data_IF_842956883093
#
_entry.id   IF_842956883093
#
_cell.length_a   1.000
_cell.length_b   1.000
_cell.length_c   1.000
_cell.angle_alpha   90.00
_cell.angle_beta   90.00
_cell.angle_gamma   90.00
#
_symmetry.space_group_name_H-M   'P 1'
#
loop_
_entity.id
_entity.type
_entity.pdbx_description
1 polymer ?
#
# COMPACT_ATOMS: atom_id res chain seq x y z
N UNK A 1 15.42 8.67 16.80
CA UNK A 1 14.80 10.58 16.11
C UNK A 1 13.64 10.11 16.44
N UNK A 2 12.86 10.52 17.59
CA UNK A 2 11.83 10.62 17.59
C UNK A 2 10.50 10.95 16.76
N UNK A 3 9.75 10.17 15.55
CA UNK A 3 8.79 10.51 14.71
C UNK A 3 7.73 11.06 15.46
N UNK A 4 7.67 12.50 15.77
CA UNK A 4 6.39 12.99 16.83
C UNK A 4 4.93 12.68 15.42
N UNK A 5 4.48 11.57 16.11
CA UNK A 5 3.07 11.63 15.36
C UNK A 5 2.21 12.48 16.62
N UNK A 6 1.80 13.89 15.62
CA UNK A 6 0.70 14.60 15.58
C UNK A 6 -0.57 13.82 16.39
N UNK A 7 -1.20 14.46 16.98
CA UNK A 7 -2.53 13.64 17.47
C UNK A 7 -3.46 14.74 16.88
N UNK A 8 -4.52 14.39 16.39
CA UNK A 8 -5.94 14.97 15.37
C UNK A 8 -5.71 15.63 14.46
N UNK A 9 -6.38 14.29 13.45
CA UNK A 9 -7.23 15.00 12.89
C UNK A 9 -8.44 13.86 13.13
N UNK A 10 -9.75 13.90 13.60
CA UNK A 10 -10.79 13.13 13.33
C UNK A 10 -11.46 13.68 11.76
N UNK A 11 -11.44 12.86 10.55
CA UNK A 11 -12.12 12.87 9.11
C UNK A 11 -13.13 12.80 9.08
N UNK A 12 -14.22 14.35 9.02
CA UNK A 12 -15.74 14.14 9.21
C UNK A 12 -15.97 13.33 7.83
N UNK A 13 -17.09 12.77 8.14
CA UNK A 13 -17.63 12.19 6.67
C UNK A 13 -18.13 12.79 6.30
N UNK A 14 -18.08 13.31 5.02
CA UNK A 14 -18.42 14.09 3.89
C UNK A 14 -17.51 15.44 3.13
N UNK A 15 -16.06 14.94 3.29
CA UNK A 15 -15.26 16.16 2.84
C UNK A 15 -14.78 15.47 0.91
N UNK A 16 -15.07 16.47 0.29
CA UNK A 16 -14.46 16.80 -1.15
C UNK A 16 -13.34 16.30 -1.04
N UNK A 17 -12.46 16.43 -0.12
CA UNK A 17 -10.89 16.20 0.05
C UNK A 17 -10.28 14.69 -0.59
N UNK A 18 -11.40 13.86 -0.56
CA UNK A 18 -11.19 12.34 -1.06
C UNK A 18 -10.45 11.65 -2.12
N UNK A 19 -10.90 13.05 -3.00
CA UNK A 19 -9.98 13.03 -4.42
C UNK A 19 -8.74 12.95 -4.77
N UNK A 20 -7.60 12.58 -3.83
CA UNK A 20 -6.33 12.87 -3.73
C UNK A 20 -6.17 11.48 -4.37
N UNK A 21 -5.74 11.41 -5.77
CA UNK A 21 -5.77 10.20 -6.39
C UNK A 21 -3.63 10.07 -5.83
N UNK A 22 -3.36 10.31 -4.80
CA UNK A 22 -2.26 10.58 -4.45
C UNK A 22 -2.03 8.98 -4.12
N UNK A 23 -0.93 8.31 -4.28
CA UNK A 23 0.00 7.02 -4.05
C UNK A 23 0.98 7.22 -2.92
N UNK A 24 0.67 6.84 -1.98
CA UNK A 24 1.72 7.04 -1.12
C UNK A 24 2.84 5.39 -1.47
N UNK A 25 4.16 5.68 -1.31
CA UNK A 25 4.96 4.89 -1.79
C UNK A 25 6.01 5.04 -0.97
N UNK A 26 6.72 3.31 -0.04
CA UNK A 26 7.83 3.65 0.83
C UNK A 26 8.32 2.26 0.71
N UNK A 27 9.71 2.27 1.02
CA UNK A 27 10.73 1.00 1.09
C UNK A 27 11.49 1.26 2.10
N UNK A 28 12.02 -0.29 2.45
CA UNK A 28 13.37 -0.13 3.00
C UNK A 28 14.25 -0.26 2.24
N UNK A 29 15.77 0.29 2.96
CA UNK A 29 17.09 0.29 1.76
C UNK A 29 17.20 -0.47 1.16
N UNK A 30 16.72 -2.47 0.94
CA UNK A 30 16.99 -3.00 -0.11
C UNK A 30 15.59 -3.14 -1.46
N UNK A 31 15.03 -1.71 -0.61
CA UNK A 31 14.06 -1.53 -1.99
C UNK A 31 14.38 -0.24 -2.16
N UNK A 32 15.23 0.65 -2.11
CA UNK A 32 15.11 2.00 -2.04
C UNK A 32 15.17 2.22 -3.07
N UNK A 33 16.29 1.53 -3.99
CA UNK A 33 16.20 1.98 -5.64
C UNK A 33 15.37 1.91 -6.36
N UNK A 34 14.66 0.73 -6.53
CA UNK A 34 13.64 0.01 -6.78
C UNK A 34 12.48 1.36 -6.53
N UNK A 35 12.10 1.27 -5.20
CA UNK A 35 11.27 3.22 -4.55
C UNK A 35 11.57 4.04 -5.45
N UNK A 36 12.75 4.55 -5.72
CA UNK A 36 12.91 5.84 -6.55
C UNK A 36 12.27 5.56 -8.33
N UNK A 37 12.56 4.59 -8.62
CA UNK A 37 12.30 4.57 -10.15
C UNK A 37 10.55 4.49 -10.05
N UNK A 38 10.34 3.88 -9.00
CA UNK A 38 9.17 3.69 -9.22
C UNK A 38 8.24 5.11 -8.95
N UNK A 39 8.40 6.09 -7.96
CA UNK A 39 8.50 7.71 -7.92
C UNK A 39 8.54 8.30 -9.32
N UNK A 40 9.50 7.65 -9.84
CA UNK A 40 9.74 8.73 -11.16
C UNK A 40 8.79 8.47 -12.17
N UNK A 41 8.59 6.74 -12.83
CA UNK A 41 7.64 6.69 -12.96
C UNK A 41 6.40 7.03 -12.81
N UNK A 42 5.83 6.97 -11.57
CA UNK A 42 4.47 7.63 -11.02
C UNK A 42 4.29 9.32 -11.68
N UNK A 43 5.27 10.02 -11.22
CA UNK A 43 5.23 11.20 -11.88
C UNK A 43 5.15 11.48 -13.29
N UNK A 44 6.14 10.70 -13.80
CA UNK A 44 6.05 10.98 -15.30
C UNK A 44 4.65 10.32 -16.08
N UNK A 45 3.69 10.05 -14.99
CA UNK A 45 2.46 9.78 -15.80
C UNK A 45 1.59 10.74 -15.07
N UNK A 46 1.46 11.59 -14.46
CA UNK A 46 1.45 12.81 -14.13
C UNK A 46 0.55 12.72 -12.58
N UNK A 47 1.09 11.28 -11.59
CA UNK A 47 0.21 10.86 -10.57
C UNK A 47 1.05 11.80 -9.59
N UNK A 48 0.08 12.11 -8.72
CA UNK A 48 0.56 12.44 -7.39
C UNK A 48 1.11 10.96 -6.38
N UNK A 49 2.22 11.93 -5.68
CA UNK A 49 3.11 10.87 -4.90
C UNK A 49 3.95 11.47 -3.57
N UNK A 50 3.21 10.54 -2.63
CA UNK A 50 3.74 10.66 -0.72
C UNK A 50 4.94 9.76 -0.83
N UNK A 51 5.95 10.11 -0.65
CA UNK A 51 7.15 9.68 -0.36
C UNK A 51 7.36 9.40 0.87
N UNK A 52 6.76 7.89 1.55
CA UNK A 52 7.02 7.91 3.07
C UNK A 52 8.62 7.54 3.04
N UNK A 53 9.36 7.57 2.62
CA UNK A 53 11.31 7.19 2.82
C UNK A 53 11.36 5.63 2.22
N UNK A 54 12.38 4.86 2.65
CA UNK A 54 13.57 5.87 3.07
C UNK A 54 14.19 6.62 1.84
N UNK A 55 14.93 7.32 2.72
CA UNK A 55 15.81 8.55 1.92
C UNK A 55 17.37 8.02 1.59
N UNK A 56 17.61 6.50 1.86
CA UNK A 56 19.03 6.54 1.27
C UNK A 56 19.15 4.85 1.35
N UNK A 57 20.20 4.50 1.09
CA UNK A 57 20.71 2.60 1.31
C UNK A 57 20.84 2.44 2.90
N UNK A 58 21.38 3.39 3.76
CA UNK A 58 21.59 2.77 5.08
C UNK A 58 20.45 1.45 5.38
N UNK A 59 21.00 0.77 6.44
CA UNK A 59 20.12 -0.18 6.93
C UNK A 59 18.96 0.16 7.85
N UNK A 60 17.92 0.17 7.31
CA UNK A 60 16.47 0.62 8.18
C UNK A 60 15.32 -1.00 8.34
N UNK A 61 14.31 -0.74 9.20
CA UNK A 61 13.46 -1.98 9.41
C UNK A 61 12.29 -1.33 8.54
N UNK A 62 12.11 -2.11 7.56
CA UNK A 62 11.12 -2.73 6.50
C UNK A 62 9.86 -2.45 7.23
N UNK A 63 9.47 -2.65 8.57
CA UNK A 63 7.87 -2.62 9.01
C UNK A 63 7.43 -1.19 9.05
N UNK A 64 8.37 -0.31 9.46
CA UNK A 64 8.31 1.07 10.07
C UNK A 64 7.57 1.86 8.50
N UNK A 65 8.43 1.60 7.29
CA UNK A 65 8.10 2.13 6.27
C UNK A 65 6.64 1.67 5.35
N UNK A 66 6.46 0.39 5.71
CA UNK A 66 5.38 -0.38 5.30
C UNK A 66 4.28 0.17 6.47
N UNK A 67 3.90 0.55 7.60
CA UNK A 67 3.07 0.98 8.08
C UNK A 67 2.87 2.73 8.13
N UNK A 68 4.14 3.24 7.85
CA UNK A 68 4.05 4.53 7.39
C UNK A 68 2.60 4.51 6.00
N UNK A 69 3.12 3.81 5.08
CA UNK A 69 2.11 4.00 3.53
C UNK A 69 1.25 3.11 4.14
N UNK A 70 1.14 2.34 4.45
CA UNK A 70 -0.51 1.31 5.06
C UNK A 70 -1.32 2.29 6.10
N UNK A 71 -0.97 3.04 6.93
CA UNK A 71 -1.67 3.88 7.86
C UNK A 71 -1.98 5.14 7.01
N UNK A 72 -1.44 5.74 5.73
CA UNK A 72 -1.93 6.45 4.72
C UNK A 72 -3.20 6.18 3.87
N UNK A 73 -3.16 4.39 3.96
CA UNK A 73 -4.10 3.99 3.01
C UNK A 73 -5.04 3.73 3.74
N UNK A 74 -5.58 3.04 4.83
CA UNK A 74 -6.06 2.97 6.03
C UNK A 74 -6.61 3.89 6.53
N UNK A 75 -6.69 4.96 6.44
CA UNK A 75 -7.43 6.54 7.00
C UNK A 75 -7.77 7.04 5.95
N UNK A 76 -7.53 6.63 4.64
CA UNK A 76 -7.93 7.21 3.62
C UNK A 76 -7.24 8.45 3.08
N UNK A 77 -6.24 8.74 3.70
CA UNK A 77 -5.47 10.35 3.63
C UNK A 77 -4.46 9.68 2.00
N UNK A 78 -4.43 8.93 1.33
CA UNK A 78 -3.90 8.43 0.14
C UNK A 78 -4.94 7.33 -0.41
N UNK A 79 -4.67 7.11 -1.55
CA UNK A 79 -6.12 5.95 -2.26
C UNK A 79 -5.16 4.96 -2.65
N UNK A 80 -3.88 4.87 -2.70
CA UNK A 80 -3.19 3.26 -2.97
C UNK A 80 -2.07 3.54 -2.55
N UNK A 81 -1.35 2.53 -1.82
CA UNK A 81 0.20 2.48 -1.46
C UNK A 81 0.68 1.06 -2.34
N UNK A 82 2.21 2.06 -2.21
CA UNK A 82 2.44 0.77 -2.89
C UNK A 82 4.39 0.69 -2.26
N UNK A 83 4.86 -0.60 -1.57
CA UNK A 83 5.87 -0.84 -0.71
C UNK A 83 6.54 -1.46 -1.15
N UNK A 84 8.13 -1.51 -1.32
CA UNK A 84 8.98 -1.89 -1.88
C UNK A 84 10.04 -2.64 -0.86
N UNK A 85 10.79 -3.33 -0.48
CA UNK A 85 11.16 -4.19 -0.13
C UNK A 85 12.42 -5.34 -0.25
N UNK A 86 13.04 -6.13 0.35
CA UNK A 86 14.19 -7.31 -0.41
C UNK A 86 13.04 -8.81 -1.53
N UNK A 87 12.10 -8.72 -0.39
CA UNK A 87 10.69 -9.82 -1.06
C UNK A 87 9.44 -9.68 -1.61
N UNK A 88 9.65 -8.46 -0.73
CA UNK A 88 7.99 -8.01 -0.61
C UNK A 88 7.09 -8.35 0.09
N UNK A 89 7.40 -9.40 0.84
CA UNK A 89 6.67 -10.45 1.68
C UNK A 89 6.63 -9.67 3.20
N UNK A 90 7.57 -9.25 3.62
CA UNK A 90 7.72 -8.72 5.66
C UNK A 90 6.86 -7.92 5.23
N UNK A 91 7.21 -6.62 4.35
CA UNK A 91 5.84 -5.41 4.25
C UNK A 91 4.46 -5.81 3.82
N UNK A 92 4.19 -6.68 3.10
CA UNK A 92 3.31 -7.04 2.73
C UNK A 92 2.37 -7.56 4.14
N UNK A 93 3.05 -8.22 4.68
CA UNK A 93 2.50 -9.13 6.12
C UNK A 93 2.36 -7.96 7.00
N UNK A 94 3.39 -6.62 7.33
CA UNK A 94 3.35 -5.67 8.36
C UNK A 94 1.47 -4.77 7.76
N UNK A 95 1.51 -4.77 6.69
CA UNK A 95 0.81 -3.57 5.76
C UNK A 95 -0.88 -4.21 5.77
N UNK A 96 -1.02 -5.63 6.18
CA UNK A 96 -1.80 -6.27 6.31
C UNK A 96 -2.50 -6.06 8.14
N UNK A 97 -1.40 -5.19 8.44
CA UNK A 97 -2.17 -5.09 10.47
C UNK A 97 -2.53 -4.12 10.46
N UNK A 98 -2.80 -3.23 9.54
CA UNK A 98 -3.82 -2.11 9.66
C UNK A 98 -4.81 -2.32 9.15
N UNK A 99 -5.81 -1.71 9.91
CA UNK A 99 -7.43 -1.58 9.55
C UNK A 99 -7.70 -1.12 8.00
N UNK A 100 -8.78 -1.62 7.16
CA UNK A 100 -8.87 -1.53 6.26
C UNK A 100 -7.94 -1.38 5.15
N UNK A 101 -6.44 -1.67 5.25
CA UNK A 101 -5.57 -2.51 4.08
C UNK A 101 -5.63 -3.69 3.96
N UNK A 102 -5.67 -3.59 2.51
CA UNK A 102 -5.72 -5.15 1.50
C UNK A 102 -4.24 -5.00 0.64
N UNK A 103 -3.09 -5.34 1.53
CA UNK A 103 -1.70 -5.34 0.69
C UNK A 103 -1.59 -6.98 -0.08
N UNK A 104 -1.24 -7.15 -1.44
CA UNK A 104 -0.67 -8.08 -2.09
C UNK A 104 0.69 -8.12 -2.13
N UNK A 105 1.13 -8.90 -2.32
CA UNK A 105 2.48 -9.23 -2.87
C UNK A 105 2.29 -9.55 -4.66
N UNK A 106 2.86 -8.83 -5.22
CA UNK A 106 2.95 -9.43 -6.64
C UNK A 106 3.99 -9.26 -7.41
N UNK A 107 4.36 -10.48 -8.47
CA UNK A 107 5.59 -10.82 -8.85
C UNK A 107 5.49 -10.62 -10.35
N UNK A 108 3.83 -10.78 -11.14
CA UNK A 108 3.91 -10.93 -12.58
C UNK A 108 2.28 -9.92 -12.61
N UNK A 109 1.82 -9.83 -14.06
CA UNK A 109 1.04 -9.27 -14.16
C UNK A 109 -0.58 -9.87 -13.79
N UNK A 110 -0.32 -11.31 -13.62
CA UNK A 110 -1.34 -12.03 -13.65
C UNK A 110 -2.36 -12.09 -12.11
N UNK A 111 -1.09 -11.56 -11.11
CA UNK A 111 -1.02 -11.54 -9.75
C UNK A 111 -1.82 -9.91 -9.31
N UNK A 112 -0.94 -8.72 -10.23
CA UNK A 112 -1.29 -7.78 -9.98
C UNK A 112 -2.60 -7.45 -10.32
N UNK A 113 -3.10 -8.01 -11.80
CA UNK A 113 -4.79 -8.13 -11.53
C UNK A 113 -5.45 -9.01 -10.93
N UNK A 114 -5.59 -9.67 -10.46
CA UNK A 114 -6.03 -10.22 -10.01
C UNK A 114 -6.52 -9.62 -8.26
N UNK A 115 -5.25 -9.36 -7.71
CA UNK A 115 -5.44 -9.00 -6.49
C UNK A 115 -6.52 -7.47 -6.80
N UNK A 116 -6.44 -6.87 -7.68
CA UNK A 116 -6.83 -5.34 -7.81
C UNK A 116 -8.87 -6.32 -7.93
N UNK A 117 -9.08 -7.11 -9.27
CA UNK A 117 -9.99 -7.25 -9.81
C UNK A 117 -10.97 -8.21 -8.60
N UNK A 118 -10.08 -9.76 -8.10
CA UNK A 118 -10.78 -10.42 -7.13
C UNK A 118 -10.77 -9.64 -5.19
N UNK A 119 -10.20 -9.28 -5.43
CA UNK A 119 -9.34 -8.80 -3.39
C UNK A 119 -9.84 -7.15 -3.07
N UNK A 120 -9.23 -6.32 -4.43
CA UNK A 120 -10.31 -4.78 -4.19
C UNK A 120 -8.93 -4.67 -3.52
N UNK A 121 -7.69 -5.17 -3.56
CA UNK A 121 -6.39 -4.93 -3.21
C UNK A 121 -5.85 -3.14 -3.03
N UNK A 122 -5.23 -2.49 -2.08
CA UNK A 122 -5.30 -0.83 -1.90
C UNK A 122 -3.81 -0.69 -1.79
N UNK A 123 -3.43 -1.78 -1.80
CA UNK A 123 -2.01 -1.76 -1.51
C UNK A 123 -1.03 -3.00 -2.06
N UNK A 124 0.20 -2.31 -2.66
CA UNK A 124 0.61 -3.13 -3.52
C UNK A 124 2.08 -3.62 -3.02
N UNK A 125 2.78 -4.69 -3.08
CA UNK A 125 4.19 -4.57 -2.43
C UNK A 125 4.73 -5.63 -3.32
N UNK A 126 6.16 -5.03 -3.48
CA UNK A 126 7.18 -5.59 -4.69
C UNK A 126 8.60 -6.40 -3.77
N UNK A 127 9.07 -7.23 -4.86
CA UNK A 127 10.24 -7.82 -3.76
C UNK A 127 11.85 -7.18 -4.88
N UNK A 128 12.42 -6.22 -4.54
CA UNK A 128 13.39 -5.67 -5.55
C UNK A 128 13.93 -6.67 -5.58
N UNK A 129 14.87 -7.75 -5.02
CA UNK A 129 15.87 -9.00 -5.25
C UNK A 129 15.26 -9.81 -6.00
N UNK A 130 13.58 -9.87 -6.36
CA UNK A 130 12.98 -10.83 -6.84
C UNK A 130 12.35 -10.04 -8.45
N UNK A 131 12.62 -8.94 -8.43
CA UNK A 131 12.13 -8.90 -10.14
C UNK A 131 12.91 -7.77 -10.19
N UNK A 132 13.25 -7.77 -11.46
CA UNK A 132 13.68 -6.30 -12.07
C UNK A 132 12.78 -5.03 -12.74
N UNK A 133 13.35 -4.26 -12.10
CA UNK A 133 13.46 -2.95 -13.29
C UNK A 133 11.68 -2.65 -14.03
N UNK A 134 11.85 -3.18 -15.09
CA UNK A 134 10.86 -3.20 -16.39
C UNK A 134 9.82 -3.93 -15.70
N UNK A 135 9.85 -4.66 -15.13
CA UNK A 135 9.20 -5.79 -14.91
C UNK A 135 8.11 -5.04 -13.42
N UNK A 136 8.69 -4.84 -12.71
CA UNK A 136 8.46 -3.69 -11.82
C UNK A 136 7.21 -2.42 -12.69
N UNK A 137 7.45 -1.73 -12.90
CA UNK A 137 6.90 -1.05 -14.11
C UNK A 137 5.79 -0.86 -14.19
N UNK A 138 5.56 -2.32 -15.18
CA UNK A 138 4.69 -2.89 -15.83
C UNK A 138 3.57 -3.47 -14.57
N UNK A 139 4.34 -4.17 -13.29
CA UNK A 139 3.34 -4.46 -12.43
C UNK A 139 2.50 -3.31 -11.68
N UNK A 140 2.77 -2.02 -11.76
CA UNK A 140 2.39 -1.43 -11.39
C UNK A 140 1.21 -0.47 -12.10
N UNK A 141 1.82 -0.42 -13.45
CA UNK A 141 0.69 0.35 -14.57
C UNK A 141 -0.49 -0.81 -14.15
N UNK A 142 -0.27 -2.24 -14.41
CA UNK A 142 -1.09 -3.33 -14.57
C UNK A 142 -2.06 -3.13 -13.47
N UNK A 143 -1.51 -2.78 -12.22
CA UNK A 143 -2.26 -3.13 -11.17
C UNK A 143 -2.97 -1.36 -10.67
N UNK A 144 -2.46 -0.26 -10.95
CA UNK A 144 -3.30 0.84 -11.29
C UNK A 144 -4.49 0.78 -12.29
N UNK A 145 -4.16 0.05 -13.09
CA UNK A 145 -5.32 0.74 -14.67
C UNK A 145 -6.68 -1.14 -14.60
N UNK A 146 -6.26 -1.42 -13.03
CA UNK A 146 -7.15 -2.70 -13.31
C UNK A 146 -8.14 -1.96 -11.82
N UNK A 147 -9.26 -2.20 -12.80
CA UNK A 147 -10.56 -1.55 -11.26
C UNK A 147 -11.28 -2.42 -10.54
N UNK A 148 -11.57 -2.46 -9.47
CA UNK A 148 -12.05 -3.03 -8.59
C UNK A 148 -13.21 -3.99 -9.56
N UNK A 149 -13.19 -5.37 -8.96
CA UNK A 149 -13.78 -6.60 -9.67
C UNK A 149 -15.70 -6.15 -9.19
N UNK A 150 -16.60 -6.84 -9.88
CA UNK A 150 -17.71 -6.83 -9.68
C UNK A 150 -18.25 -7.29 -8.37
N UNK A 151 -19.50 -7.09 -7.69
CA UNK A 151 -20.10 -7.29 -6.77
C UNK A 151 -20.21 -9.08 -6.21
N UNK A 152 -19.66 -9.91 -7.14
CA UNK A 152 -19.57 -11.41 -6.23
C UNK A 152 -18.07 -11.08 -5.45
N UNK A 153 -17.28 -10.42 -6.08
CA UNK A 153 -15.84 -10.27 -5.42
C UNK A 153 -16.10 -9.21 -4.63
N UNK A 154 -16.79 -8.45 -4.44
CA UNK A 154 -17.33 -7.41 -3.15
C UNK A 154 -17.54 -7.70 -2.22
N UNK A 155 -18.88 -9.02 -2.03
CA UNK A 155 -19.03 -9.39 -1.34
C UNK A 155 -18.02 -10.61 -0.40
N UNK A 156 -17.23 -11.13 -1.49
CA UNK A 156 -15.92 -11.86 -0.54
C UNK A 156 -15.45 -11.10 0.36
N UNK A 157 -14.85 -9.99 -0.52
CA UNK A 157 -14.32 -8.82 0.55
C UNK A 157 -14.85 -8.16 1.49
N UNK A 158 -15.91 -8.08 1.51
CA UNK A 158 -16.82 -7.55 2.88
C UNK A 158 -16.59 -8.50 4.08
N UNK A 159 -16.34 -10.13 3.57
CA UNK A 159 -16.10 -11.05 4.51
C UNK A 159 -14.84 -10.83 5.15
N UNK A 160 -14.00 -10.27 4.88
CA UNK A 160 -12.21 -9.85 5.02
C UNK A 160 -12.60 -8.78 5.97
N UNK A 161 -13.18 -7.66 5.53
CA UNK A 161 -13.56 -6.50 6.65
C UNK A 161 -14.36 -7.04 7.71
N UNK A 162 -15.33 -7.71 7.49
CA UNK A 162 -15.74 -8.59 8.85
C UNK A 162 -15.08 -9.27 9.65
N UNK A 163 -14.20 -9.95 9.21
CA UNK A 163 -12.82 -10.93 10.55
C UNK A 163 -12.32 -9.39 11.06
N UNK A 164 -12.19 -8.68 10.29
CA UNK A 164 -10.95 -7.62 10.88
C UNK A 164 -11.81 -6.97 11.95
N UNK A 165 -13.16 -6.49 11.68
CA UNK A 165 -13.90 -6.01 12.84
C UNK A 165 -13.69 -6.69 13.71
N UNK A 166 -14.11 -8.00 13.37
CA UNK A 166 -14.67 -8.74 14.79
C UNK A 166 -12.97 -9.20 15.82
N UNK A 167 -11.74 -8.75 15.08
CA UNK A 167 -10.65 -8.62 16.56
C UNK A 167 -10.61 -7.26 16.83
N UNK A 168 -10.43 -6.21 15.47
CA UNK A 168 -10.48 -4.34 16.84
C UNK A 168 -11.69 -4.71 17.69
N UNK A 169 -12.84 -5.32 17.83
CA UNK A 169 -13.68 -5.08 19.01
C UNK A 169 -13.19 -5.75 20.00
N UNK A 170 -12.45 -6.95 20.06
CA UNK A 170 -11.86 -7.96 20.98
C UNK A 170 -11.11 -7.22 21.49
N UNK A 171 -10.42 -6.37 21.22
CA UNK A 171 -9.15 -6.27 22.02
C UNK A 171 -9.65 -4.72 22.63
N UNK A 172 -10.60 -4.37 22.55
CA UNK A 172 -11.60 -3.30 23.48
C UNK A 172 -11.96 -2.88 24.65
N UNK A 173 -11.56 -4.81 25.49
CA UNK A 173 -12.07 -5.16 26.88
C UNK A 173 -10.72 -4.67 27.49
N UNK A 174 -10.83 -3.84 28.93
CA UNK A 174 -9.76 -3.89 29.78
C UNK A 174 -9.04 -4.87 29.75
#
# INVERSE_FOLDING_TARGET
VSVVVDEAMAVKSGDPARDSETIAVGADHGGYQLKEMVIEHLREQGLSVHDCGCAGPEAVDYPDFAHAVANLVGTGVCRWGIIVDGAGIGSCITANKVPGVRAALCYDLSSARNSRDHNHANVLTLGAGLIGSSLARQIVDEWLATPWGPERHARRVAKITDIENRYLRSGAEP
#
